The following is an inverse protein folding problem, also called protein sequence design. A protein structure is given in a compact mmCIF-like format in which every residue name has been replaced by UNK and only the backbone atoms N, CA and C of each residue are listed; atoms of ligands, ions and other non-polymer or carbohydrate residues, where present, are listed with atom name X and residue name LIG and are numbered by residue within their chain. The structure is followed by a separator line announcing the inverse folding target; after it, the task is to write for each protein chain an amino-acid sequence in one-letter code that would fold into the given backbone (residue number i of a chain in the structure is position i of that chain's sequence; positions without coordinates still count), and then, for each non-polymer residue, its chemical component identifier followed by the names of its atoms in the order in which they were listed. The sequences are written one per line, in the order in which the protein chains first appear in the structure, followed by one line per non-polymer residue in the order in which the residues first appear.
data_IF_671766736071
#
_entry.id   IF_671766736071
#
_cell.length_a   1.000
_cell.length_b   1.000
_cell.length_c   1.000
_cell.angle_alpha   90.00
_cell.angle_beta   90.00
_cell.angle_gamma   90.00
#
_symmetry.space_group_name_H-M   'P 1'
#
loop_
_entity.id
_entity.type
_entity.pdbx_description
1 polymer ?
#
# COMPACT_ATOMS: atom_id res chain seq x y z
N UNK A 1 4.98 -24.62 9.57
CA UNK A 1 5.80 -25.20 8.63
C UNK A 1 5.76 -24.03 7.89
N UNK A 2 7.69 -23.49 8.29
CA UNK A 2 8.23 -22.11 7.82
C UNK A 2 8.52 -22.57 6.37
N UNK A 3 7.37 -22.37 5.25
CA UNK A 3 7.73 -22.23 3.96
C UNK A 3 8.88 -21.64 3.70
N UNK A 4 10.32 -21.85 3.34
CA UNK A 4 11.27 -21.43 2.63
C UNK A 4 10.98 -20.77 1.58
N UNK A 5 10.76 -19.73 1.61
CA UNK A 5 10.93 -18.42 0.28
C UNK A 5 11.89 -19.27 -0.59
N UNK A 6 11.86 -19.56 -1.80
CA UNK A 6 13.29 -19.46 -2.16
C UNK A 6 13.66 -18.39 -2.35
N UNK A 7 15.08 -18.24 -2.36
CA UNK A 7 15.66 -16.95 -2.33
C UNK A 7 15.56 -15.97 -3.55
N UNK A 8 14.98 -14.75 -3.37
CA UNK A 8 14.81 -13.88 -4.81
C UNK A 8 15.33 -14.26 -5.83
N UNK A 9 16.48 -13.96 -5.44
CA UNK A 9 17.53 -14.01 -6.97
C UNK A 9 17.65 -15.53 -7.49
N UNK A 10 17.16 -16.50 -7.08
CA UNK A 10 17.04 -18.02 -7.61
C UNK A 10 16.03 -18.34 -8.35
N UNK A 11 14.73 -17.25 -8.00
CA UNK A 11 13.81 -17.94 -8.68
C UNK A 11 13.95 -17.40 -10.50
N UNK A 12 13.39 -18.40 -11.84
CA UNK A 12 13.69 -18.04 -12.57
C UNK A 12 12.86 -16.92 -13.39
N UNK A 13 11.97 -15.93 -13.09
CA UNK A 13 11.62 -15.08 -13.09
C UNK A 13 12.79 -13.83 -12.59
N UNK A 14 13.34 -13.81 -12.10
CA UNK A 14 14.63 -13.04 -11.39
C UNK A 14 15.69 -12.94 -12.86
N UNK A 15 16.42 -14.59 -12.55
CA UNK A 15 17.08 -14.81 -13.65
C UNK A 15 17.02 -14.39 -15.29
N UNK A 16 15.68 -14.43 -15.50
CA UNK A 16 15.58 -13.54 -17.19
C UNK A 16 15.26 -12.60 -17.07
N UNK A 17 14.94 -11.69 -15.67
CA UNK A 17 15.45 -10.32 -15.58
C UNK A 17 16.38 -9.80 -15.70
N UNK A 18 17.71 -10.66 -15.26
CA UNK A 18 18.72 -10.38 -15.50
C UNK A 18 19.32 -10.24 -16.75
N UNK A 19 18.79 -11.64 -17.46
CA UNK A 19 19.18 -11.56 -19.16
C UNK A 19 18.33 -10.91 -19.47
N UNK A 20 17.53 -10.35 -18.99
CA UNK A 20 16.58 -9.13 -20.08
C UNK A 20 17.60 -7.58 -19.89
N UNK A 21 17.91 -7.82 -18.69
CA UNK A 21 19.06 -6.50 -18.63
C UNK A 21 20.15 -5.74 -19.18
N UNK A 22 20.43 -7.03 -19.96
CA UNK A 22 21.50 -6.99 -20.77
C UNK A 22 21.29 -6.44 -22.25
N UNK A 23 20.06 -6.80 -22.14
CA UNK A 23 19.02 -6.45 -23.74
C UNK A 23 18.63 -4.77 -23.53
N UNK A 24 18.15 -4.60 -22.73
CA UNK A 24 17.62 -2.96 -22.42
C UNK A 24 18.27 -2.31 -21.80
N UNK A 25 19.68 -2.59 -20.99
CA UNK A 25 20.51 -1.37 -20.84
C UNK A 25 20.66 -0.28 -21.36
N UNK A 26 21.11 -0.43 -22.52
CA UNK A 26 21.64 0.69 -23.55
C UNK A 26 20.59 1.39 -24.07
N UNK A 27 19.06 0.57 -24.05
CA UNK A 27 17.97 1.93 -24.48
C UNK A 27 17.62 2.95 -23.64
N UNK A 28 17.93 3.93 -24.93
CA UNK A 28 17.18 5.44 -24.09
C UNK A 28 15.89 5.63 -23.94
N UNK A 29 15.24 6.37 -23.10
CA UNK A 29 13.79 6.61 -22.77
C UNK A 29 13.58 7.40 -24.33
N UNK A 30 14.22 8.71 -24.78
CA UNK A 30 13.80 9.15 -26.16
C UNK A 30 13.71 8.64 -27.04
N UNK A 31 14.53 7.07 -27.56
CA UNK A 31 14.18 6.15 -28.34
C UNK A 31 13.20 5.38 -27.88
N UNK A 32 12.59 4.87 -27.05
CA UNK A 32 11.00 4.33 -26.91
C UNK A 32 10.20 5.28 -26.83
N UNK A 33 10.03 6.26 -26.83
CA UNK A 33 9.67 7.00 -26.69
C UNK A 33 8.89 7.19 -29.05
N UNK A 34 9.91 7.17 -29.41
CA UNK A 34 9.98 7.51 -30.57
C UNK A 34 9.67 6.11 -31.46
N UNK A 35 9.77 5.01 -31.22
CA UNK A 35 9.28 3.86 -31.50
C UNK A 35 8.06 3.73 -31.13
N UNK A 36 8.03 4.32 -30.14
CA UNK A 36 6.34 4.32 -29.38
C UNK A 36 5.67 5.37 -29.13
N UNK A 37 5.09 6.51 -29.95
CA UNK A 37 4.24 7.54 -30.03
C UNK A 37 3.17 7.62 -29.13
N UNK A 38 2.81 6.34 -28.59
CA UNK A 38 1.61 6.34 -27.70
C UNK A 38 2.01 5.27 -26.37
N UNK A 39 3.59 5.87 -26.11
CA UNK A 39 4.02 4.96 -25.12
C UNK A 39 3.36 6.24 -23.74
N UNK A 40 3.25 7.29 -23.79
CA UNK A 40 2.50 8.04 -22.39
C UNK A 40 1.01 7.52 -22.38
N UNK A 41 0.44 7.04 -23.12
CA UNK A 41 -1.08 6.65 -23.01
C UNK A 41 -1.02 5.52 -22.54
N UNK A 42 -0.49 4.36 -23.31
CA UNK A 42 -0.53 2.98 -23.06
C UNK A 42 0.17 2.81 -21.42
N UNK A 43 1.78 3.43 -20.96
CA UNK A 43 2.24 3.02 -19.86
C UNK A 43 1.34 3.93 -18.69
N UNK A 44 0.21 4.44 -18.65
CA UNK A 44 -0.39 5.04 -18.31
C UNK A 44 -1.26 4.34 -17.13
N UNK A 45 -1.98 4.32 -15.81
CA UNK A 45 -2.92 3.88 -15.12
C UNK A 45 -3.55 5.17 -14.57
N UNK A 46 -5.37 5.12 -14.72
CA UNK A 46 -5.79 6.02 -14.11
C UNK A 46 -6.57 5.44 -13.07
N UNK A 47 -6.89 5.20 -11.96
CA UNK A 47 -7.61 4.76 -10.64
C UNK A 47 -7.91 5.91 -9.84
N UNK A 48 -9.18 5.77 -9.39
CA UNK A 48 -9.46 6.19 -7.92
C UNK A 48 -9.17 7.81 -7.51
N UNK A 49 -9.38 8.96 -8.99
CA UNK A 49 -8.74 10.25 -9.13
C UNK A 49 -7.09 10.06 -8.86
N UNK A 50 -6.41 9.09 -8.93
CA UNK A 50 -4.75 9.14 -9.23
C UNK A 50 -3.99 8.33 -11.00
N UNK A 51 -3.47 9.02 -11.15
CA UNK A 51 -3.12 9.11 -12.62
C UNK A 51 -1.38 8.56 -12.10
N UNK A 52 -1.14 7.69 -12.96
CA UNK A 52 -0.04 7.20 -12.76
C UNK A 52 0.97 6.80 -14.23
N UNK A 53 1.42 7.79 -14.19
CA UNK A 53 2.42 7.90 -15.41
C UNK A 53 3.78 6.86 -14.80
N UNK A 54 3.58 5.49 -16.01
CA UNK A 54 5.08 5.04 -15.49
C UNK A 54 5.80 4.59 -17.07
N UNK A 55 5.23 5.40 -18.01
CA UNK A 55 6.48 5.76 -19.30
C UNK A 55 7.47 6.22 -19.25
N UNK A 56 8.23 6.88 -18.78
CA UNK A 56 9.49 7.19 -18.60
C UNK A 56 10.01 6.47 -17.84
N UNK A 57 10.12 5.70 -17.57
CA UNK A 57 10.86 4.05 -17.28
C UNK A 57 11.37 3.40 -18.12
N UNK A 58 12.94 2.44 -18.30
CA UNK A 58 13.31 2.17 -19.35
C UNK A 58 12.86 0.41 -19.49
N UNK A 59 11.59 0.32 -19.32
CA UNK A 59 10.90 -0.68 -19.56
C UNK A 59 10.27 -0.95 -21.37
N UNK A 60 10.48 -2.52 -21.42
CA UNK A 60 9.74 -2.67 -22.73
C UNK A 60 8.31 -3.62 -21.99
N UNK A 61 7.40 -4.47 -23.10
CA UNK A 61 6.74 -5.00 -22.74
C UNK A 61 6.92 -6.49 -22.34
N UNK A 62 8.33 -6.50 -22.46
CA UNK A 62 8.71 -7.88 -22.39
C UNK A 62 9.37 -7.41 -20.28
N UNK A 63 9.27 -6.62 -20.27
CA UNK A 63 10.11 -6.11 -19.13
C UNK A 63 9.26 -5.95 -18.32
N UNK A 64 7.95 -5.49 -18.38
CA UNK A 64 6.69 -5.78 -17.81
C UNK A 64 5.89 -6.90 -17.31
N UNK A 65 6.05 -7.85 -18.41
CA UNK A 65 5.47 -9.45 -18.13
C UNK A 65 6.51 -9.94 -17.58
N UNK A 66 8.04 -9.68 -17.51
CA UNK A 66 8.87 -10.63 -16.41
C UNK A 66 8.39 -9.75 -14.84
N UNK A 67 8.68 -8.74 -14.47
CA UNK A 67 8.31 -7.97 -13.39
C UNK A 67 6.86 -8.32 -13.17
N UNK A 68 5.67 -8.95 -13.76
CA UNK A 68 4.91 -9.54 -13.36
C UNK A 68 4.92 -10.93 -13.06
N UNK A 69 6.06 -11.82 -13.86
CA UNK A 69 6.17 -13.29 -13.73
C UNK A 69 6.89 -12.99 -11.87
N UNK A 70 7.60 -12.30 -11.97
CA UNK A 70 8.74 -11.92 -10.73
C UNK A 70 7.43 -11.84 -9.75
N UNK A 71 6.49 -10.98 -9.83
CA UNK A 71 5.50 -10.78 -8.68
C UNK A 71 4.57 -12.04 -8.49
N UNK A 72 4.09 -12.77 -9.25
CA UNK A 72 3.46 -14.48 -8.85
C UNK A 72 4.34 -15.38 -8.31
N UNK A 73 5.75 -15.23 -8.67
CA UNK A 73 6.80 -16.37 -8.37
C UNK A 73 6.93 -15.82 -7.01
N UNK A 74 6.99 -14.43 -6.23
CA UNK A 74 7.42 -14.02 -5.02
C UNK A 74 6.16 -14.72 -4.21
N UNK A 75 4.81 -15.01 -4.82
CA UNK A 75 3.36 -15.19 -4.56
C UNK A 75 3.15 -13.54 -3.58
N UNK A 76 3.41 -12.42 -4.45
CA UNK A 76 2.67 -11.00 -3.68
C UNK A 76 1.28 -11.16 -3.58
N UNK A 77 0.27 -11.70 -4.60
CA UNK A 77 -0.82 -11.34 -3.89
C UNK A 77 -1.41 -12.50 -3.19
N UNK A 78 -0.98 -13.26 -2.92
CA UNK A 78 -1.00 -14.11 -1.33
C UNK A 78 -0.69 -13.46 0.03
N UNK A 79 0.55 -12.48 -0.34
CA UNK A 79 0.79 -12.00 1.14
C UNK A 79 0.07 -11.04 1.05
N UNK A 80 -0.41 -10.24 -0.08
CA UNK A 80 -1.31 -9.11 -0.15
C UNK A 80 -2.83 -9.39 1.15
N UNK A 81 -3.01 -11.10 0.54
CA UNK A 81 -4.38 -11.32 0.83
C UNK A 81 -3.70 -11.57 1.80
N UNK A 82 -2.67 -12.10 2.84
CA UNK A 82 -2.81 -12.60 4.22
C UNK A 82 -2.41 -11.01 4.99
N UNK A 83 -1.97 -10.27 4.49
CA UNK A 83 -2.15 -8.97 5.26
C UNK A 83 -3.70 -8.25 5.14
N UNK A 84 -4.55 -8.61 4.64
CA UNK A 84 -5.58 -7.99 4.26
C UNK A 84 -6.36 -8.78 5.58
N UNK A 85 -6.63 -10.32 5.86
CA UNK A 85 -7.04 -11.22 6.38
C UNK A 85 -6.77 -11.13 7.68
N UNK A 86 -5.88 -10.28 7.87
CA UNK A 86 -4.85 -10.43 9.59
C UNK A 86 -4.13 -11.31 10.01
N UNK A 87 -3.65 -12.02 8.75
CA UNK A 87 -2.75 -13.07 9.46
C UNK A 87 -1.60 -12.57 10.01
N UNK A 88 -0.80 -12.88 10.66
CA UNK A 88 0.17 -12.42 11.46
C UNK A 88 1.30 -12.55 10.74
N UNK A 89 1.64 -11.80 10.06
CA UNK A 89 2.39 -11.37 8.92
C UNK A 89 4.18 -10.84 9.25
N UNK A 90 3.96 -10.19 10.27
CA UNK A 90 5.04 -8.82 11.05
C UNK A 90 5.51 -10.68 12.04
N UNK A 91 6.35 -11.65 11.06
CA UNK A 91 6.98 -12.74 12.00
C UNK A 91 7.78 -12.58 13.52
N UNK A 92 8.68 -11.62 13.14
CA UNK A 92 9.37 -11.09 14.43
C UNK A 92 8.71 -11.00 15.66
N UNK A 93 7.66 -10.01 15.25
CA UNK A 93 6.77 -9.65 16.74
C UNK A 93 5.64 -11.02 16.92
N UNK A 94 5.26 -11.82 15.65
CA UNK A 94 3.92 -12.87 15.99
C UNK A 94 2.50 -11.68 15.53
N UNK A 95 2.90 -10.49 14.86
CA UNK A 95 1.71 -9.67 15.03
C UNK A 95 0.95 -9.40 13.35
N UNK A 96 -0.18 -9.49 13.51
CA UNK A 96 -1.29 -8.65 12.22
C UNK A 96 -0.83 -7.89 11.97
N UNK A 97 -0.60 -7.22 10.79
CA UNK A 97 -0.74 -5.52 9.95
C UNK A 97 -1.80 -5.53 9.76
N UNK A 98 -2.45 -4.28 9.89
CA UNK A 98 -3.71 -3.84 9.42
C UNK A 98 -4.01 -2.85 9.98
N UNK A 99 -2.97 -2.05 9.14
CA UNK A 99 -3.61 -0.51 9.02
C UNK A 99 -4.69 -0.09 8.21
N UNK A 100 -5.21 -1.30 7.09
CA UNK A 100 -6.01 -1.26 6.18
C UNK A 100 -7.80 -1.14 6.98
N UNK A 101 -8.08 -1.76 8.03
CA UNK A 101 -8.66 -1.93 8.86
C UNK A 101 -9.15 -0.39 9.20
N UNK A 102 -8.35 0.17 9.97
CA UNK A 102 -8.85 1.90 10.70
C UNK A 102 -9.35 2.56 9.35
N UNK A 103 -9.38 2.42 8.09
CA UNK A 103 -10.14 2.73 7.31
C UNK A 103 -10.82 2.30 6.44
N UNK A 104 -11.61 1.02 6.78
CA UNK A 104 -12.54 0.00 6.63
C UNK A 104 -14.19 0.81 6.52
N UNK A 105 -15.01 0.39 5.83
CA UNK A 105 -16.06 0.65 5.54
C UNK A 105 -16.96 -0.30 6.95
N UNK A 106 -18.00 0.62 7.88
CA UNK A 106 -18.59 0.23 8.85
C UNK A 106 -19.48 -1.56 8.85
N UNK A 107 -19.52 -1.46 7.17
CA UNK A 107 -20.34 -2.95 7.05
C UNK A 107 -19.08 -4.31 7.31
N UNK A 108 -17.57 -3.72 6.77
CA UNK A 108 -17.01 -4.83 6.53
C UNK A 108 -15.89 -5.71 7.85
N UNK A 109 -15.89 -7.17 7.77
CA UNK A 109 -16.00 -7.66 8.71
C UNK A 109 -14.15 -8.21 8.72
N UNK A 110 -13.51 -8.09 9.18
CA UNK A 110 -11.88 -8.25 9.61
C UNK A 110 -11.39 -8.98 11.03
N UNK A 111 -11.39 -9.90 11.03
CA UNK A 111 -11.29 -11.07 11.74
C UNK A 111 -9.90 -11.69 12.79
N UNK A 112 -9.36 -11.17 13.84
CA UNK A 112 -8.09 -11.46 13.94
C UNK A 112 -8.42 -12.03 16.05
N UNK A 113 -7.21 -13.05 15.71
CA UNK A 113 -7.58 -13.89 17.34
C UNK A 113 -8.90 -13.93 17.63
N UNK A 114 -9.95 -14.36 16.75
CA UNK A 114 -11.52 -14.67 16.72
C UNK A 114 -12.34 -13.32 17.13
N UNK A 115 -11.77 -12.09 16.60
CA UNK A 115 -12.71 -11.21 17.30
C UNK A 115 -13.04 -10.04 16.04
N UNK A 116 -14.04 -9.73 15.45
CA UNK A 116 -13.59 -8.67 14.25
C UNK A 116 -13.60 -7.25 15.04
N UNK A 117 -12.43 -6.80 14.70
CA UNK A 117 -12.10 -5.43 15.07
C UNK A 117 -12.60 -4.17 14.44
N UNK A 118 -13.65 -3.92 13.62
CA UNK A 118 -14.07 -2.99 12.90
C UNK A 118 -15.07 -2.54 13.68
N UNK A 119 -15.57 -3.09 13.90
CA UNK A 119 -16.60 -2.44 15.48
C UNK A 119 -15.75 -1.31 16.15
N UNK A 120 -14.39 -1.53 16.86
CA UNK A 120 -13.94 -1.13 17.64
C UNK A 120 -13.13 0.14 17.39
N UNK A 121 -12.75 -0.01 16.01
CA UNK A 121 -11.81 1.20 15.00
C UNK A 121 -13.29 2.22 14.86
N UNK A 122 -14.48 1.63 14.64
CA UNK A 122 -15.85 2.93 14.51
C UNK A 122 -15.58 3.60 16.07
N UNK A 123 -16.05 2.83 16.32
CA UNK A 123 -15.95 2.99 17.93
C UNK A 123 -14.77 4.24 18.75
N UNK A 124 -14.38 4.46 17.93
CA UNK A 124 -12.59 5.29 18.38
C UNK A 124 -12.99 6.21 17.31
N UNK A 125 -13.38 6.51 16.10
CA UNK A 125 -13.45 7.38 15.11
C UNK A 125 -15.14 8.16 15.80
N UNK A 126 -15.96 7.60 16.16
CA UNK A 126 -17.15 8.14 16.60
C UNK A 126 -16.90 8.84 17.48
N UNK A 127 -16.06 8.60 18.45
CA UNK A 127 -15.57 8.88 19.86
C UNK A 127 -14.69 10.54 19.16
N UNK A 128 -13.55 10.53 19.03
CA UNK A 128 -13.11 11.29 17.67
C UNK A 128 -13.55 12.23 17.21
N UNK A 129 -14.73 11.83 16.16
CA UNK A 129 -15.48 13.01 15.52
C UNK A 129 -16.59 13.96 16.48
N UNK A 130 -17.31 13.14 17.98
CA UNK A 130 -17.87 14.07 18.46
C UNK A 130 -17.00 15.21 19.70
N UNK A 131 -15.60 14.43 19.66
CA UNK A 131 -14.46 15.05 20.28
C UNK A 131 -14.29 16.12 19.54
N UNK A 132 -13.84 16.00 18.14
CA UNK A 132 -13.34 17.05 16.85
C UNK A 132 -14.61 18.49 17.14
N UNK A 133 -15.58 18.02 16.85
CA UNK A 133 -16.68 18.56 16.56
C UNK A 133 -17.12 19.68 17.67
N UNK A 134 -16.68 19.24 18.97
CA UNK A 134 -17.18 20.12 19.97
C UNK A 134 -16.00 21.05 20.33
N UNK A 135 -14.26 20.67 19.63
CA UNK A 135 -13.47 21.55 20.12
C UNK A 135 -13.64 22.71 18.88
N UNK A 136 -14.26 21.95 17.74
CA UNK A 136 -14.46 23.20 16.74
C UNK A 136 -15.53 24.34 16.38
N UNK A 137 -16.88 23.56 17.16
CA UNK A 137 -17.74 24.22 17.73
C UNK A 137 -17.56 25.86 18.95
N UNK A 138 -16.25 24.93 19.66
CA UNK A 138 -16.24 25.46 21.22
C UNK A 138 -16.91 25.56 22.06
N UNK A 139 -17.18 24.32 21.89
CA UNK A 139 -18.34 23.99 23.16
C UNK A 139 -17.19 23.03 24.19
N UNK A 140 -16.17 22.70 23.45
CA UNK A 140 -15.00 22.26 24.17
C UNK A 140 -14.15 23.38 25.07
N UNK A 141 -13.85 23.65 26.05
CA UNK A 141 -13.89 24.87 27.26
C UNK A 141 -12.72 24.42 27.56
N UNK A 142 -11.31 25.42 27.71
CA UNK A 142 -10.23 25.52 28.75
C UNK A 142 -10.60 25.78 30.31
N UNK A 143 -9.86 25.51 31.05
CA UNK A 143 -10.29 25.79 32.34
C UNK A 143 -11.10 26.89 32.65
N UNK A 144 -10.22 28.37 31.92
CA UNK A 144 -10.97 29.42 31.79
C UNK A 144 -12.01 30.14 31.23
N UNK A 145 -12.68 28.65 30.44
CA UNK A 145 -14.21 28.94 30.10
C UNK A 145 -13.87 29.31 28.49
N UNK A 146 -12.68 29.87 28.29
CA UNK A 146 -12.16 30.25 26.98
C UNK A 146 -12.23 29.16 25.86
N UNK A 147 -12.86 28.91 24.90
CA UNK A 147 -12.49 27.80 23.48
C UNK A 147 -11.22 27.79 23.41
N UNK A 148 -10.97 26.42 22.93
CA UNK A 148 -9.72 25.97 22.27
C UNK A 148 -9.17 27.12 20.80
N UNK A 149 -7.83 27.30 21.14
CA UNK A 149 -7.31 27.97 19.68
C UNK A 149 -6.21 26.91 19.67
N UNK A 150 -5.21 26.72 19.91
CA UNK A 150 -4.09 26.14 20.01
C UNK A 150 -3.90 24.94 20.16
N UNK A 151 -3.69 23.45 19.43
CA UNK A 151 -3.50 22.31 19.75
C UNK A 151 -1.68 22.11 19.86
N UNK A 152 -1.53 21.46 21.14
CA UNK A 152 -0.47 21.05 21.11
C UNK A 152 0.11 19.54 20.77
N UNK A 153 0.47 18.98 19.79
CA UNK A 153 0.72 17.40 19.44
C UNK A 153 1.95 16.99 19.96
N UNK A 154 2.36 16.23 21.27
CA UNK A 154 3.21 15.85 21.56
C UNK A 154 3.73 14.15 21.22
N UNK A 155 4.52 14.16 20.18
CA UNK A 155 4.76 13.07 19.69
C UNK A 155 5.98 12.60 18.96
N UNK A 156 6.60 11.43 19.04
CA UNK A 156 7.66 10.73 18.51
C UNK A 156 7.44 10.01 17.32
N UNK A 157 7.98 10.00 16.16
CA UNK A 157 7.89 8.92 15.23
C UNK A 157 7.81 7.55 15.80
#
# INVERSE_FOLDING_TARGET
MTTTNPFLRSLPAWKALEAHYAEVRELHLRQLFADDPKRGERLALEAVGLYLDYSKNRVTDETLKLLLQLAEECRLRTRIDAMFSGEKINITENRAVLHVALRAPKETSIVVDGQNVVPEVHAVLDKMAAFADRVRGGDWKGHTGKRIRNVINIGIG
#
